data_IF_651059369281
#
_entry.id   IF_651059369281
#
_cell.length_a   1.000
_cell.length_b   1.000
_cell.length_c   1.000
_cell.angle_alpha   90.00
_cell.angle_beta   90.00
_cell.angle_gamma   90.00
#
_symmetry.space_group_name_H-M   'P 1'
#
loop_
_entity.id
_entity.type
_entity.pdbx_description
1 polymer ?
#
# COMPACT_ATOMS: atom_id res chain seq x y z
N UNK A 1 0.39 -5.98 12.85
CA UNK A 1 -0.56 -5.29 11.77
C UNK A 1 0.36 -3.92 11.56
N UNK A 2 0.55 -3.63 10.35
CA UNK A 2 1.12 -2.12 10.07
C UNK A 2 -0.04 -1.37 9.29
N UNK A 3 0.18 0.14 10.08
CA UNK A 3 -0.37 1.03 9.68
C UNK A 3 0.22 2.07 9.11
N UNK A 4 0.01 2.57 7.88
CA UNK A 4 0.48 3.61 7.03
C UNK A 4 -0.10 4.50 7.41
N UNK A 5 0.61 5.63 7.64
CA UNK A 5 -0.47 7.04 7.89
C UNK A 5 0.66 8.19 7.54
N UNK A 6 -0.34 9.39 6.93
CA UNK A 6 0.57 10.49 6.78
C UNK A 6 1.08 11.40 8.35
N UNK A 7 1.92 12.14 7.71
CA UNK A 7 3.04 12.70 8.61
C UNK A 7 2.07 13.38 9.57
N UNK A 8 1.65 14.14 9.16
CA UNK A 8 0.73 14.94 9.83
C UNK A 8 -0.22 14.81 10.49
N UNK A 9 -1.09 13.32 10.62
CA UNK A 9 -1.80 12.67 11.06
C UNK A 9 -1.27 11.69 12.43
N UNK A 10 -0.05 11.54 11.92
CA UNK A 10 0.68 10.43 13.02
C UNK A 10 0.78 10.61 14.54
N UNK A 11 0.61 11.95 15.18
CA UNK A 11 0.34 12.10 16.50
C UNK A 11 -0.66 11.86 16.88
N UNK A 12 -1.88 11.93 15.87
CA UNK A 12 -3.37 11.88 16.27
C UNK A 12 -3.40 10.32 16.45
N UNK A 13 -2.88 9.41 15.54
CA UNK A 13 -2.60 8.15 15.80
C UNK A 13 -1.98 7.16 16.10
N UNK A 14 -1.07 7.51 16.70
CA UNK A 14 -0.41 7.17 17.68
C UNK A 14 -1.09 7.71 19.33
N UNK A 15 -1.73 8.78 19.33
CA UNK A 15 -2.55 8.76 20.98
C UNK A 15 -3.77 7.76 20.62
N UNK A 16 -4.81 7.66 19.85
CA UNK A 16 -5.56 6.70 19.73
C UNK A 16 -5.23 5.06 19.57
N UNK A 17 -4.04 4.82 19.67
CA UNK A 17 -3.17 3.67 19.33
C UNK A 17 -2.78 3.07 21.09
N UNK A 18 -2.63 4.23 21.91
CA UNK A 18 -2.20 4.55 23.12
C UNK A 18 -2.53 2.39 23.98
N UNK A 19 -2.31 1.79 24.78
CA UNK A 19 -2.32 0.71 25.25
C UNK A 19 -2.47 -0.38 24.04
N UNK A 20 -2.54 -0.82 22.88
CA UNK A 20 -2.82 -1.11 21.88
C UNK A 20 -1.45 -1.76 21.61
N UNK A 21 -1.31 -3.37 21.11
CA UNK A 21 0.04 -4.03 20.77
C UNK A 21 0.09 -4.42 19.37
N UNK A 22 0.82 -4.99 19.07
CA UNK A 22 0.99 -5.29 17.48
C UNK A 22 0.50 -4.66 16.93
N UNK A 23 0.52 -3.39 16.71
CA UNK A 23 0.33 -2.29 15.44
C UNK A 23 2.12 -1.55 15.35
N UNK A 24 2.40 -1.45 13.94
CA UNK A 24 3.59 -0.73 14.08
C UNK A 24 3.02 0.12 13.07
N UNK A 25 3.28 1.76 13.68
CA UNK A 25 2.74 3.08 12.54
C UNK A 25 4.23 3.49 11.77
N UNK A 26 3.56 3.65 10.15
CA UNK A 26 4.91 3.83 9.71
C UNK A 26 3.96 4.86 8.72
N UNK A 27 5.19 5.91 8.30
CA UNK A 27 4.67 7.38 7.74
C UNK A 27 4.65 7.03 5.75
N UNK A 28 3.52 7.49 5.31
CA UNK A 28 3.09 7.00 4.19
C UNK A 28 2.31 8.63 3.77
N UNK A 29 2.56 9.08 2.97
CA UNK A 29 1.26 9.88 2.02
C UNK A 29 0.17 9.17 1.21
N UNK A 30 -1.02 9.27 1.45
CA UNK A 30 -2.15 8.83 0.17
C UNK A 30 -2.88 9.71 -0.04
N UNK A 31 -3.14 9.79 -1.30
CA UNK A 31 -5.02 10.60 -1.55
C UNK A 31 -6.05 10.20 -0.90
N UNK A 32 -5.90 9.00 -0.95
CA UNK A 32 -7.03 8.07 0.17
C UNK A 32 -7.06 6.86 0.73
N UNK A 33 -7.57 6.24 1.70
CA UNK A 33 -7.15 5.00 2.83
C UNK A 33 -7.83 3.28 1.94
N UNK A 34 -7.42 3.56 0.66
CA UNK A 34 -8.19 2.05 -0.22
C UNK A 34 -6.51 1.30 -0.27
N UNK A 35 -5.76 0.95 0.53
CA UNK A 35 -4.71 -0.05 0.57
C UNK A 35 -4.72 -1.22 -0.46
N UNK A 36 -6.02 -1.92 -0.21
CA UNK A 36 -6.27 -2.78 -1.02
C UNK A 36 -6.72 -2.78 -2.48
N UNK A 37 -6.50 -1.54 -3.45
CA UNK A 37 -6.60 -0.89 -4.48
C UNK A 37 -5.42 -0.56 -4.76
N UNK A 38 -5.24 0.27 -4.26
CA UNK A 38 -3.35 1.13 -4.52
C UNK A 38 -2.16 0.70 -4.16
N UNK A 39 -2.30 -0.43 -2.98
CA UNK A 39 -1.36 -1.40 -2.68
C UNK A 39 -0.51 -2.01 -3.49
N UNK A 40 0.40 -2.92 -3.16
CA UNK A 40 1.05 -4.01 -3.93
C UNK A 40 -0.02 -5.28 -3.85
N UNK A 41 -0.43 -6.25 -5.17
CA UNK A 41 -0.62 -7.90 -5.03
C UNK A 41 0.68 -8.67 -4.67
N UNK A 42 0.84 -9.11 -3.60
CA UNK A 42 2.30 -10.22 -3.32
C UNK A 42 1.39 -11.40 -4.31
N UNK A 43 3.08 -12.02 -4.12
CA UNK A 43 2.72 -12.94 -5.37
C UNK A 43 4.22 -13.97 -4.25
N UNK A 44 3.85 -15.02 -5.02
CA UNK A 44 5.31 -16.40 -4.42
C UNK A 44 5.29 -17.13 -5.47
N UNK A 45 7.12 -16.80 -5.77
CA UNK A 45 6.83 -18.20 -6.78
C UNK A 45 7.06 -19.83 -6.57
N UNK A 46 7.16 -20.58 -7.67
CA UNK A 46 7.54 -22.10 -7.10
C UNK A 46 8.54 -22.48 -6.23
N UNK A 47 9.76 -21.32 -6.29
CA UNK A 47 10.32 -21.80 -5.69
C UNK A 47 10.63 -20.97 -3.98
N UNK A 48 9.03 -20.48 -3.53
CA UNK A 48 8.64 -20.07 -2.18
C UNK A 48 9.51 -18.36 -2.21
N UNK A 49 9.50 -17.57 -3.44
CA UNK A 49 10.38 -16.03 -3.25
C UNK A 49 8.87 -15.10 -3.07
N UNK A 50 9.19 -14.75 -2.65
CA UNK A 50 8.13 -13.41 -2.03
C UNK A 50 8.47 -12.19 -2.62
N UNK A 51 7.65 -11.41 -3.96
CA UNK A 51 7.72 -10.41 -5.01
C UNK A 51 6.24 -9.72 -4.23
N UNK A 52 6.68 -8.64 -5.18
CA UNK A 52 5.40 -7.15 -4.56
C UNK A 52 5.17 -6.90 -6.32
N UNK A 53 3.63 -7.02 -6.89
CA UNK A 53 3.23 -6.57 -8.17
C UNK A 53 2.93 -5.27 -8.09
N UNK A 54 2.90 -4.14 -8.59
CA UNK A 54 2.27 -2.97 -8.79
C UNK A 54 1.59 -2.41 -10.12
N UNK A 55 0.35 -2.05 -9.66
CA UNK A 55 -0.33 -2.11 -10.65
C UNK A 55 -0.57 -0.69 -11.29
N UNK A 56 -0.77 -0.05 -12.44
CA UNK A 56 -0.89 1.58 -12.60
C UNK A 56 -2.17 1.65 -12.10
N UNK A 57 -2.61 1.41 -10.98
CA UNK A 57 -4.06 2.57 -10.00
C UNK A 57 -3.70 3.44 -10.45
N UNK A 58 -5.56 4.04 -11.10
CA UNK A 58 -5.75 5.01 -11.52
C UNK A 58 -6.87 6.01 -10.67
N UNK A 59 -6.97 6.05 -9.73
CA UNK A 59 -8.20 6.53 -9.21
C UNK A 59 -9.49 5.62 -9.42
N UNK A 60 -9.53 4.60 -9.95
CA UNK A 60 -11.10 3.74 -10.00
C UNK A 60 -11.95 4.50 -12.00
N UNK A 61 -10.56 4.34 -12.73
CA UNK A 61 -10.85 5.13 -14.26
C UNK A 61 -10.86 6.49 -14.27
N UNK A 62 -9.56 6.93 -13.09
CA UNK A 62 -9.48 9.19 -13.11
C UNK A 62 -10.40 9.58 -12.74
N UNK A 63 -10.98 9.03 -11.67
CA UNK A 63 -12.68 9.95 -11.16
C UNK A 63 -11.95 10.31 -10.05
N UNK A 64 -10.66 9.59 -9.27
CA UNK A 64 -10.41 10.44 -7.66
C UNK A 64 -9.16 10.83 -8.07
N UNK A 65 -8.26 11.90 -7.40
CA UNK A 65 -6.70 12.07 -7.23
C UNK A 65 -6.10 10.76 -6.43
N UNK A 66 -4.97 10.44 -7.39
CA UNK A 66 -4.10 9.09 -6.89
C UNK A 66 -2.68 9.33 -7.05
N UNK A 67 -2.51 10.32 -7.56
CA UNK A 67 -0.72 10.61 -7.37
C UNK A 67 -0.03 10.35 -6.50
N UNK A 68 -0.60 10.57 -4.84
CA UNK A 68 -0.06 9.59 -4.01
C UNK A 68 0.06 8.40 -3.64
N UNK A 69 -1.68 7.53 -3.88
CA UNK A 69 -2.25 6.60 -3.43
C UNK A 69 -1.36 5.49 -5.01
N UNK A 70 -0.68 6.23 -6.03
CA UNK A 70 0.29 5.69 -7.07
C UNK A 70 1.95 5.18 -6.67
N UNK A 71 1.80 5.67 -5.36
CA UNK A 71 3.80 5.56 -4.64
C UNK A 71 3.43 4.39 -3.76
N UNK A 72 2.14 3.88 -3.33
CA UNK A 72 1.86 3.36 -2.14
C UNK A 72 2.29 1.58 -2.17
N UNK A 73 2.42 1.37 -3.52
CA UNK A 73 2.87 -0.24 -3.84
C UNK A 73 4.51 -0.06 -3.62
N UNK A 74 5.08 0.90 -4.50
CA UNK A 74 6.48 1.01 -4.47
C UNK A 74 6.80 0.70 -2.31
N UNK A 75 6.49 2.11 -1.76
CA UNK A 75 6.77 1.91 -0.51
C UNK A 75 6.57 0.84 0.46
N UNK A 76 5.22 0.24 -0.15
CA UNK A 76 5.05 -1.37 0.65
C UNK A 76 6.01 -2.29 0.07
N UNK A 77 6.43 -2.32 -0.75
CA UNK A 77 7.32 -3.59 -1.47
C UNK A 77 9.20 -2.67 -0.51
N UNK A 78 9.44 -2.18 -0.57
CA UNK A 78 11.15 -1.27 0.37
C UNK A 78 10.63 -1.66 1.53
N UNK A 79 9.25 -1.36 2.27
CA UNK A 79 9.32 -2.02 3.75
C UNK A 79 9.31 -3.32 3.84
N UNK A 80 8.50 -4.02 3.12
CA UNK A 80 8.33 -5.07 2.87
C UNK A 80 9.98 -6.11 2.84
N UNK A 81 10.65 -5.18 2.06
CA UNK A 81 12.10 -6.19 1.47
C UNK A 81 12.15 -7.06 0.41
N UNK A 82 11.03 -7.12 -0.25
CA UNK A 82 10.93 -7.51 -1.79
C UNK A 82 11.29 -6.89 -2.84
N UNK A 83 11.50 -7.64 -3.87
CA UNK A 83 11.27 -7.56 -5.22
C UNK A 83 10.00 -6.97 -5.79
N UNK A 84 9.98 -5.50 -6.41
CA UNK A 84 8.75 -5.11 -6.70
C UNK A 84 8.53 -5.13 -8.43
N UNK A 85 7.80 -5.81 -8.92
CA UNK A 85 7.53 -6.27 -10.43
C UNK A 85 6.56 -5.30 -10.32
N UNK A 86 6.63 -4.12 -12.09
CA UNK A 86 5.83 -3.42 -12.21
C UNK A 86 4.82 -3.64 -13.65
N UNK A 87 4.16 -3.70 -13.27
CA UNK A 87 2.63 -4.34 -14.67
C UNK A 87 2.46 -2.93 -15.40
N UNK A 88 2.10 -3.42 -16.87
CA UNK A 88 1.10 -2.60 -17.59
C UNK A 88 -0.49 -2.29 -17.67
N UNK A 89 -0.87 -3.31 -16.77
CA UNK A 89 -2.22 -3.10 -16.78
C UNK A 89 -2.63 -1.57 -15.77
N UNK A 90 -4.16 -1.14 -16.17
CA UNK A 90 -5.02 -0.71 -14.73
C UNK A 90 -5.24 -1.73 -14.63
N UNK A 91 -5.43 -1.36 -12.81
CA UNK A 91 -6.17 -2.63 -12.12
C UNK A 91 -5.81 -2.36 -11.00
N UNK A 92 -7.14 -2.91 -9.97
CA UNK A 92 -7.39 -2.14 -9.17
C UNK A 92 -6.99 -3.77 -7.87
N UNK A 93 -6.07 -4.12 -6.88
CA UNK A 93 -6.00 -5.33 -6.36
C UNK A 93 -7.21 -5.96 -5.76
N UNK A 94 -8.43 -5.02 -5.30
CA UNK A 94 -9.58 -5.34 -4.95
C UNK A 94 -10.69 -5.94 -6.12
N UNK A 95 -10.40 -5.68 -7.26
CA UNK A 95 -10.99 -5.88 -8.73
C UNK A 95 -10.85 -7.67 -8.54
N UNK A 96 -10.02 -8.15 -8.54
CA UNK A 96 -9.30 -9.93 -8.64
C UNK A 96 -9.46 -10.33 -7.52
N UNK A 97 -10.06 -11.80 -7.81
CA UNK A 97 -10.03 -13.25 -6.16
C UNK A 97 -9.51 -14.39 -7.17
#
# INVERSE_FOLDING_TARGET
VKALVAAKDRPRLSRLLEGLENIEVLEAEADDLWVRDSGPVFTVSEAGVLRAVKFNFNGWGQKQRHSLDNQLAEKIADLAGVELLTSSLVLEGGGIE
#
